data_IF_270558151650
#
_entry.id   IF_270558151650
#
_cell.length_a   1.000
_cell.length_b   1.000
_cell.length_c   1.000
_cell.angle_alpha   90.00
_cell.angle_beta   90.00
_cell.angle_gamma   90.00
#
_symmetry.space_group_name_H-M   'P 1'
#
loop_
_entity.id
_entity.type
_entity.pdbx_description
1 polymer ?
#
# COMPACT_ATOMS: atom_id res chain seq x y z
N UNK A 1 5.04 -44.14 -16.09
CA UNK A 1 6.47 -43.12 -16.78
C UNK A 1 5.51 -42.10 -16.59
N UNK A 2 5.62 -41.18 -15.71
CA UNK A 2 5.43 -39.69 -15.72
C UNK A 2 6.57 -38.70 -15.46
N UNK A 3 6.73 -38.51 -16.75
CA UNK A 3 8.00 -37.54 -17.75
C UNK A 3 7.78 -36.15 -16.82
N UNK A 4 8.39 -36.24 -15.86
CA UNK A 4 8.28 -35.01 -14.97
C UNK A 4 8.79 -33.75 -15.84
N UNK A 5 7.83 -32.78 -16.35
CA UNK A 5 8.60 -31.57 -16.90
C UNK A 5 9.97 -31.02 -16.17
N UNK A 6 10.63 -31.27 -16.32
CA UNK A 6 12.19 -30.56 -15.67
C UNK A 6 12.36 -29.11 -16.03
N UNK A 7 11.21 -28.18 -15.55
CA UNK A 7 11.78 -27.04 -15.60
C UNK A 7 13.28 -26.63 -15.48
N UNK A 8 13.37 -25.83 -16.31
CA UNK A 8 14.90 -24.45 -16.26
C UNK A 8 15.18 -24.19 -15.04
N UNK A 9 16.14 -24.07 -14.55
CA UNK A 9 16.60 -23.58 -13.24
C UNK A 9 16.15 -21.89 -13.45
N UNK A 10 15.65 -21.42 -12.21
CA UNK A 10 14.85 -19.78 -12.04
C UNK A 10 14.24 -19.62 -13.84
N UNK A 11 13.15 -20.56 -13.23
CA UNK A 11 12.10 -20.55 -14.01
C UNK A 11 10.96 -19.63 -13.75
N UNK A 12 10.66 -19.44 -12.30
CA UNK A 12 9.62 -19.08 -11.41
C UNK A 12 10.03 -17.67 -10.45
N UNK A 13 9.44 -16.35 -11.28
CA UNK A 13 10.00 -15.46 -11.20
C UNK A 13 8.82 -14.86 -9.88
N UNK A 14 9.24 -14.40 -8.95
CA UNK A 14 7.96 -13.84 -7.86
C UNK A 14 8.05 -13.37 -7.39
N UNK A 15 7.38 -11.52 -7.51
CA UNK A 15 7.55 -10.56 -6.56
C UNK A 15 6.65 -10.63 -5.11
N UNK A 16 7.62 -9.70 -4.28
CA UNK A 16 6.81 -9.50 -2.84
C UNK A 16 7.09 -8.18 -2.81
N UNK A 17 5.18 -7.68 -2.74
CA UNK A 17 5.33 -6.05 -2.20
C UNK A 17 4.88 -5.87 -0.53
N UNK A 18 5.91 -5.54 0.15
CA UNK A 18 5.60 -5.14 1.79
C UNK A 18 5.42 -4.21 2.13
N UNK A 19 3.96 -3.60 2.37
CA UNK A 19 3.49 -2.52 2.36
C UNK A 19 2.98 -2.13 3.94
N UNK A 20 2.82 -0.88 4.05
CA UNK A 20 2.71 -0.70 5.65
C UNK A 20 1.29 -1.14 5.89
N UNK A 21 0.35 -1.37 5.22
CA UNK A 21 -1.37 -1.38 5.22
C UNK A 21 -1.38 -2.78 4.47
N UNK A 22 -0.68 -3.22 3.49
CA UNK A 22 -0.52 -4.77 3.27
C UNK A 22 0.37 -5.07 2.04
N UNK A 23 0.81 -6.16 2.68
CA UNK A 23 1.47 -6.92 1.55
C UNK A 23 1.09 -7.73 0.17
N UNK A 24 1.95 -8.28 -0.61
CA UNK A 24 0.92 -9.18 -1.63
C UNK A 24 2.14 -9.63 -2.37
N UNK A 25 2.17 -10.96 -3.77
CA UNK A 25 3.10 -10.81 -4.04
C UNK A 25 2.04 -11.34 -5.19
N UNK A 26 3.14 -11.49 -6.26
CA UNK A 26 2.82 -11.67 -7.82
C UNK A 26 3.90 -12.88 -8.46
N UNK A 27 4.13 -13.58 -9.46
CA UNK A 27 3.93 -14.45 -9.77
C UNK A 27 4.42 -14.98 -11.48
N UNK A 28 4.88 -15.42 -11.82
CA UNK A 28 5.50 -15.72 -13.91
C UNK A 28 6.31 -17.09 -14.03
N UNK A 29 5.95 -17.76 -14.59
CA UNK A 29 6.98 -18.49 -15.48
C UNK A 29 7.44 -18.40 -16.63
N UNK A 30 9.05 -18.26 -17.01
CA UNK A 30 9.47 -17.55 -18.10
C UNK A 30 9.42 -18.95 -19.19
N UNK A 31 9.25 -18.56 -20.60
CA UNK A 31 9.27 -19.57 -21.29
C UNK A 31 10.10 -19.57 -22.17
N UNK A 32 10.46 -21.05 -22.44
CA UNK A 32 12.13 -21.30 -23.14
C UNK A 32 12.12 -20.20 -24.35
N UNK A 33 10.95 -20.09 -24.79
CA UNK A 33 11.28 -18.76 -25.56
C UNK A 33 12.05 -17.18 -25.29
N UNK A 34 12.36 -17.20 -23.88
CA UNK A 34 12.49 -15.89 -23.83
C UNK A 34 11.85 -14.92 -23.33
N UNK A 35 10.60 -15.33 -23.01
CA UNK A 35 9.61 -14.47 -22.57
C UNK A 35 8.84 -15.23 -20.86
N UNK A 36 7.65 -14.25 -20.66
CA UNK A 36 6.99 -14.72 -19.50
C UNK A 36 5.36 -15.16 -19.68
N UNK A 37 4.77 -16.02 -19.14
CA UNK A 37 3.60 -16.32 -18.74
C UNK A 37 3.01 -15.11 -18.54
N UNK A 38 1.56 -14.60 -18.46
CA UNK A 38 0.90 -13.40 -18.31
C UNK A 38 1.33 -13.58 -16.37
N UNK A 39 1.60 -12.69 -15.63
CA UNK A 39 1.50 -12.05 -14.48
C UNK A 39 0.45 -12.62 -13.86
N UNK A 40 0.68 -13.39 -12.78
CA UNK A 40 -0.46 -14.06 -11.70
C UNK A 40 -0.25 -13.11 -10.90
N UNK A 41 -1.29 -12.57 -10.10
CA UNK A 41 -1.14 -11.59 -9.06
C UNK A 41 -2.11 -12.93 -8.41
N UNK A 42 -1.58 -12.46 -6.96
CA UNK A 42 -2.19 -13.83 -5.74
C UNK A 42 -3.28 -12.84 -5.01
N UNK A 43 -4.96 -12.83 -5.59
CA UNK A 43 -5.93 -12.27 -4.97
C UNK A 43 -6.26 -12.62 -3.79
N UNK A 44 -6.45 -14.19 -3.28
CA UNK A 44 -7.62 -15.20 -2.59
C UNK A 44 -6.83 -15.56 -1.13
N UNK A 45 -6.47 -14.55 -0.01
CA UNK A 45 -6.04 -14.62 0.67
C UNK A 45 -7.06 -15.24 1.88
N UNK A 46 -6.44 -16.03 2.82
CA UNK A 46 -7.24 -16.35 3.76
C UNK A 46 -7.71 -15.56 4.90
N UNK A 47 -9.36 -15.38 4.99
CA UNK A 47 -10.24 -14.38 5.81
C UNK A 47 -10.45 -13.19 5.33
N UNK A 48 -9.93 -13.09 4.32
CA UNK A 48 -10.08 -11.72 3.15
C UNK A 48 -11.31 -11.48 3.04
N UNK A 49 -11.99 -10.14 3.00
CA UNK A 49 -13.56 -9.94 3.01
C UNK A 49 -13.74 -9.89 1.20
N UNK A 50 -13.49 -9.87 0.30
CA UNK A 50 -13.05 -9.45 -0.95
C UNK A 50 -11.64 -10.21 -1.51
N UNK A 51 -11.67 -10.69 -3.29
CA UNK A 51 -10.90 -10.59 -3.93
C UNK A 51 -9.75 -9.49 -3.84
N UNK A 52 -8.65 -9.84 -3.53
CA UNK A 52 -7.78 -8.20 -3.40
C UNK A 52 -5.98 -8.27 -3.61
N UNK A 53 -5.24 -8.55 -4.38
CA UNK A 53 -3.74 -8.67 -4.64
C UNK A 53 -2.92 -8.66 -3.21
N UNK A 54 -3.41 -8.12 -2.14
CA UNK A 54 -2.78 -7.94 -1.07
C UNK A 54 -3.53 -8.25 0.28
N UNK A 55 -2.79 -9.38 0.92
CA UNK A 55 -3.28 -9.41 2.92
C UNK A 55 -2.85 -8.07 3.75
N UNK A 56 -3.12 -7.62 4.59
CA UNK A 56 -3.09 -7.05 5.92
C UNK A 56 -1.85 -7.08 6.36
N UNK A 57 -1.03 -6.42 6.51
CA UNK A 57 0.34 -6.31 7.00
C UNK A 57 0.06 -6.16 8.42
N UNK A 58 -1.01 -7.00 9.36
CA UNK A 58 -1.44 -7.17 10.51
C UNK A 58 -0.39 -8.87 10.73
N UNK A 59 0.05 -9.12 12.42
CA UNK A 59 0.18 -10.00 12.77
C UNK A 59 -0.56 -10.22 14.27
N UNK A 60 -1.06 -11.28 14.43
CA UNK A 60 -1.15 -11.68 16.25
C UNK A 60 -0.20 -12.12 16.64
N UNK A 61 -0.04 -11.65 18.25
CA UNK A 61 0.91 -12.57 19.05
C UNK A 61 -0.08 -13.20 20.05
N UNK A 62 0.43 -14.45 21.11
CA UNK A 62 -0.06 -14.42 22.15
C UNK A 62 1.07 -14.07 23.26
N UNK A 63 0.96 -13.37 23.94
CA UNK A 63 2.28 -12.74 24.79
C UNK A 63 3.68 -12.60 23.36
N UNK A 64 4.83 -13.44 23.14
CA UNK A 64 5.90 -12.86 22.01
C UNK A 64 5.38 -13.53 21.48
N UNK A 65 4.70 -14.67 21.26
CA UNK A 65 4.80 -15.76 20.13
C UNK A 65 3.37 -15.45 18.89
N UNK A 66 3.88 -15.74 17.65
CA UNK A 66 2.91 -15.44 16.66
C UNK A 66 2.05 -16.48 16.33
N UNK A 67 1.23 -16.13 16.21
CA UNK A 67 -0.16 -16.91 16.15
C UNK A 67 -1.07 -17.26 14.88
N UNK A 68 -0.96 -15.92 14.23
CA UNK A 68 -2.06 -15.70 12.82
C UNK A 68 -1.27 -14.51 12.57
N UNK A 69 -1.63 -14.40 11.01
CA UNK A 69 -0.71 -13.02 10.25
C UNK A 69 -1.90 -12.79 9.34
N UNK A 70 -1.88 -11.61 8.73
CA UNK A 70 -3.19 -11.55 7.50
C UNK A 70 -4.50 -10.50 8.37
N UNK A 71 -5.43 -10.88 7.19
CA UNK A 71 -6.32 -11.47 7.57
C UNK A 71 -7.16 -12.14 8.79
N UNK A 72 -6.02 -12.85 8.71
CA UNK A 72 -6.21 -14.15 9.77
C UNK A 72 -5.83 -13.66 11.15
N UNK A 73 -5.03 -12.81 11.04
CA UNK A 73 -4.67 -12.07 12.49
C UNK A 73 -5.94 -11.47 13.39
N UNK A 74 -6.75 -10.67 12.47
CA UNK A 74 -7.45 -10.10 12.79
C UNK A 74 -8.88 -10.92 12.72
N UNK A 75 -8.86 -12.27 12.04
CA UNK A 75 -10.21 -12.92 12.32
C UNK A 75 -10.17 -13.68 13.50
N UNK A 76 -8.95 -14.29 13.97
CA UNK A 76 -8.87 -15.28 14.82
C UNK A 76 -8.68 -13.96 16.42
N UNK A 77 -8.52 -12.79 16.32
CA UNK A 77 -8.76 -12.11 17.55
C UNK A 77 -10.20 -12.29 17.82
N UNK A 78 -11.17 -11.48 16.65
CA UNK A 78 -12.43 -11.57 16.94
C UNK A 78 -13.04 -12.60 17.62
N UNK A 79 -12.66 -14.05 16.57
CA UNK A 79 -13.18 -15.65 17.64
C UNK A 79 -12.75 -15.51 18.59
N UNK A 80 -11.84 -15.35 19.39
CA UNK A 80 -11.33 -15.22 20.69
C UNK A 80 -11.69 -14.36 21.46
N UNK A 81 -12.65 -13.61 20.84
CA UNK A 81 -13.32 -12.48 22.11
C UNK A 81 -15.06 -13.33 21.91
N UNK A 82 -15.12 -13.32 20.85
CA UNK A 82 -16.46 -13.50 20.76
C UNK A 82 -16.81 -15.03 21.50
N UNK A 83 -15.47 -15.77 21.55
CA UNK A 83 -16.07 -17.53 22.32
C UNK A 83 -15.36 -16.72 23.94
N UNK A 84 -15.64 -15.65 24.26
CA UNK A 84 -15.33 -15.40 25.43
C UNK A 84 -13.81 -15.40 26.59
N UNK A 85 -12.81 -15.54 25.29
CA UNK A 85 -11.67 -15.86 25.98
C UNK A 85 -10.94 -14.45 26.83
N UNK A 86 -10.25 -14.59 27.68
CA UNK A 86 -9.43 -13.54 28.21
C UNK A 86 -8.28 -13.14 26.86
N UNK A 87 -8.50 -11.81 26.25
CA UNK A 87 -7.81 -11.51 25.09
C UNK A 87 -6.46 -10.53 25.82
N UNK A 88 -6.38 -10.27 27.28
CA UNK A 88 -5.38 -9.67 27.63
C UNK A 88 -4.11 -9.76 27.39
N UNK A 89 -3.94 -10.98 27.05
CA UNK A 89 -2.05 -11.37 26.54
C UNK A 89 -2.00 -11.81 25.25
N UNK A 90 -3.15 -11.15 24.42
CA UNK A 90 -2.92 -11.14 22.61
C UNK A 90 -2.94 -9.73 22.20
N UNK A 91 -1.91 -9.95 21.25
CA UNK A 91 -1.56 -8.60 21.04
C UNK A 91 -1.85 -8.08 19.28
N UNK A 92 -2.65 -7.56 18.53
CA UNK A 92 -2.48 -7.14 16.98
C UNK A 92 -1.76 -6.02 17.02
N UNK A 93 -1.10 -6.46 16.26
CA UNK A 93 0.47 -5.70 15.72
C UNK A 93 -0.15 -5.63 14.34
N UNK A 94 -0.12 -4.09 13.78
CA UNK A 94 -0.38 -3.08 12.69
C UNK A 94 0.98 -2.54 12.40
N UNK A 95 0.83 -1.90 11.03
CA UNK A 95 1.41 -0.44 10.99
C UNK A 95 3.08 -0.70 11.40
N UNK A 96 3.54 -2.00 11.81
CA UNK A 96 5.17 -2.02 11.73
C UNK A 96 6.31 -1.73 10.77
N UNK A 97 6.19 -1.90 9.54
CA UNK A 97 6.73 -1.15 8.81
C UNK A 97 6.88 -0.05 8.89
N UNK A 98 6.26 1.18 9.64
CA UNK A 98 6.40 2.81 9.86
C UNK A 98 6.55 2.30 11.32
N UNK A 99 6.60 1.80 12.00
CA UNK A 99 7.93 1.32 13.46
C UNK A 99 9.04 1.21 12.86
N UNK A 100 9.34 0.73 12.16
CA UNK A 100 11.07 0.71 11.71
C UNK A 100 11.54 2.23 11.18
N UNK A 101 10.90 3.13 10.80
CA UNK A 101 11.13 4.95 10.70
C UNK A 101 10.81 5.62 11.25
N UNK A 102 10.07 5.31 12.14
CA UNK A 102 9.06 6.27 13.51
C UNK A 102 9.29 5.81 15.09
N UNK A 103 10.03 6.18 15.66
CA UNK A 103 10.45 6.21 17.03
C UNK A 103 9.29 6.30 17.82
N UNK A 104 8.37 7.09 17.51
CA UNK A 104 6.99 7.49 17.98
C UNK A 104 6.23 6.06 17.83
N UNK A 105 5.71 5.16 16.71
CA UNK A 105 5.10 4.20 16.14
C UNK A 105 5.91 3.60 16.99
N UNK A 106 7.07 3.04 16.85
CA UNK A 106 8.12 1.81 17.70
C UNK A 106 7.75 1.82 19.37
N UNK A 107 7.73 2.54 19.84
CA UNK A 107 7.36 2.78 21.23
C UNK A 107 5.66 2.35 21.13
N UNK A 108 4.80 2.21 20.50
CA UNK A 108 3.85 2.47 20.58
C UNK A 108 3.46 0.48 20.89
N UNK A 109 4.75 -0.21 20.13
CA UNK A 109 4.39 -1.78 19.91
C UNK A 109 4.50 -2.16 21.60
N UNK A 110 3.82 -3.59 21.60
CA UNK A 110 3.75 -4.31 22.93
C UNK A 110 5.05 -4.50 23.59
N UNK A 111 5.35 -4.42 24.80
CA UNK A 111 6.38 -4.42 25.61
C UNK A 111 6.87 -5.75 25.70
N UNK A 112 7.96 -5.76 24.67
CA UNK A 112 9.16 -6.86 24.37
C UNK A 112 9.21 -7.07 22.87
N UNK A 113 8.43 -6.55 22.36
CA UNK A 113 8.25 -6.77 20.74
C UNK A 113 9.12 -5.52 19.72
N UNK A 114 10.04 -5.77 19.08
CA UNK A 114 10.43 -4.62 18.36
C UNK A 114 10.10 -4.50 17.24
N UNK A 115 10.40 -3.66 16.01
CA UNK A 115 9.72 -3.43 15.09
C UNK A 115 10.23 -4.66 13.83
N UNK A 116 11.72 -4.76 14.36
CA UNK A 116 12.77 -5.51 13.09
C UNK A 116 11.57 -7.41 13.42
N UNK A 117 11.64 -7.56 14.88
CA UNK A 117 11.14 -8.48 15.26
C UNK A 117 9.99 -8.95 14.43
N UNK A 118 8.95 -8.41 14.94
CA UNK A 118 7.50 -8.33 14.30
C UNK A 118 7.65 -8.02 12.43
N UNK A 119 8.66 -7.34 11.99
CA UNK A 119 9.15 -7.91 10.45
C UNK A 119 8.92 -9.21 10.10
N UNK A 120 10.64 -9.10 10.70
CA UNK A 120 10.84 -10.46 10.05
C UNK A 120 10.17 -12.13 10.65
N UNK A 121 9.11 -12.11 11.91
CA UNK A 121 8.22 -13.14 11.71
C UNK A 121 6.99 -12.69 10.67
N UNK A 122 6.23 -11.51 10.13
CA UNK A 122 5.71 -11.19 9.09
C UNK A 122 6.06 -11.91 7.45
N UNK A 123 7.45 -11.87 7.38
CA UNK A 123 8.29 -12.11 6.64
C UNK A 123 8.12 -13.78 6.43
N UNK A 124 8.56 -14.38 7.78
CA UNK A 124 8.24 -15.50 7.92
C UNK A 124 7.05 -16.42 7.23
N UNK A 125 5.82 -15.73 7.61
CA UNK A 125 4.92 -16.63 7.63
C UNK A 125 4.31 -16.03 5.77
N UNK A 126 4.48 -15.09 5.13
CA UNK A 126 4.27 -14.34 4.54
C UNK A 126 5.22 -15.51 2.82
N UNK A 127 6.34 -15.90 3.36
CA UNK A 127 6.99 -16.87 2.78
C UNK A 127 6.85 -18.22 2.71
N UNK A 128 6.45 -18.56 3.71
CA UNK A 128 6.07 -19.86 4.35
C UNK A 128 4.92 -20.34 3.21
N UNK A 129 3.56 -19.27 3.15
CA UNK A 129 2.09 -19.25 2.20
C UNK A 129 2.65 -19.21 1.03
N UNK A 130 3.17 -18.37 0.48
CA UNK A 130 3.97 -18.03 -1.09
C UNK A 130 4.24 -19.75 -1.86
N UNK A 131 5.37 -20.19 -0.78
CA UNK A 131 5.97 -21.53 -0.83
C UNK A 131 5.24 -22.22 -1.07
N UNK A 132 3.86 -22.16 -0.48
CA UNK A 132 2.49 -23.30 -0.80
C UNK A 132 1.82 -23.25 -1.71
N UNK A 133 1.50 -21.41 -1.68
CA UNK A 133 0.71 -21.16 -2.83
C UNK A 133 1.03 -21.45 -4.52
N UNK A 134 2.07 -21.21 -4.28
CA UNK A 134 3.21 -21.81 -5.62
C UNK A 134 3.39 -22.95 -6.25
N UNK A 135 3.68 -24.06 -4.59
CA UNK A 135 3.26 -25.64 -4.90
C UNK A 135 1.92 -25.90 -5.46
N UNK A 136 0.76 -25.51 -5.15
CA UNK A 136 -0.45 -25.52 -5.21
C UNK A 136 -0.42 -25.26 -7.32
N UNK A 137 0.00 -23.96 -7.42
CA UNK A 137 -0.07 -23.64 -8.70
C UNK A 137 0.59 -23.76 -9.85
N UNK A 138 1.95 -24.11 -9.58
CA UNK A 138 3.24 -24.74 -10.66
C UNK A 138 3.42 -26.26 -10.15
N UNK A 139 3.19 -27.13 -9.33
CA UNK A 139 3.48 -27.94 -8.73
C UNK A 139 4.94 -27.68 -8.05
N UNK A 140 4.97 -28.67 -6.89
CA UNK A 140 5.91 -29.08 -6.15
C UNK A 140 7.79 -28.69 -6.53
N UNK A 141 7.58 -29.31 -7.61
CA UNK A 141 9.21 -29.74 -8.44
C UNK A 141 9.51 -28.08 -8.73
N UNK A 142 8.64 -27.67 -9.05
CA UNK A 142 8.46 -26.02 -10.19
C UNK A 142 8.69 -24.92 -8.92
N UNK A 143 7.99 -25.10 -7.63
CA UNK A 143 7.91 -24.56 -6.72
C UNK A 143 9.17 -24.71 -5.92
N UNK A 144 10.16 -25.42 -5.66
CA UNK A 144 11.54 -25.62 -4.90
C UNK A 144 12.04 -24.17 -4.78
N UNK A 145 13.10 -24.09 -3.68
CA UNK A 145 13.51 -22.82 -3.41
C UNK A 145 14.59 -22.45 -4.71
N UNK A 146 15.58 -23.54 -5.14
CA UNK A 146 16.53 -23.15 -6.37
C UNK A 146 16.19 -22.79 -7.41
N UNK A 147 14.42 -22.75 -7.96
CA UNK A 147 13.97 -22.56 -8.96
C UNK A 147 12.96 -21.51 -9.18
N UNK A 148 13.15 -20.30 -7.74
CA UNK A 148 12.31 -19.57 -7.79
C UNK A 148 13.47 -18.21 -7.69
N UNK A 149 13.28 -17.40 -8.79
CA UNK A 149 13.94 -16.01 -8.57
C UNK A 149 12.90 -15.00 -8.09
N UNK A 150 13.33 -14.94 -6.51
CA UNK A 150 12.96 -13.82 -5.65
C UNK A 150 13.59 -12.48 -6.32
N UNK A 151 12.02 -11.29 -6.30
CA UNK A 151 12.83 -10.02 -6.47
C UNK A 151 12.13 -9.11 -4.95
N UNK A 152 13.52 -8.76 -4.55
CA UNK A 152 13.27 -8.03 -2.91
C UNK A 152 13.40 -8.67 -1.72
N UNK A 153 13.26 -9.88 -1.36
CA UNK A 153 13.77 -10.54 -0.12
C UNK A 153 14.90 -11.70 -0.36
N UNK A 154 16.11 -11.66 0.58
CA UNK A 154 17.28 -12.44 0.36
C UNK A 154 17.69 -12.38 2.19
N UNK A 155 18.46 -13.68 2.32
CA UNK A 155 19.20 -14.00 3.88
C UNK A 155 20.90 -13.63 3.19
N UNK A 156 21.45 -13.22 2.14
CA UNK A 156 22.80 -12.68 2.03
C UNK A 156 22.26 -12.10 0.89
N UNK A 157 23.00 -10.80 1.00
CA UNK A 157 22.81 -9.54 -0.21
C UNK A 157 23.56 -9.87 -1.74
N UNK A 158 24.55 -10.99 -1.98
CA UNK A 158 25.19 -11.79 -2.79
C UNK A 158 24.65 -12.50 -3.57
N UNK A 159 23.86 -13.07 -3.96
CA UNK A 159 22.65 -14.07 -4.00
C UNK A 159 22.18 -14.09 -5.86
N UNK A 160 22.65 -14.69 -6.41
CA UNK A 160 22.62 -14.68 -8.14
C UNK A 160 21.25 -15.35 -8.15
N UNK A 161 20.06 -15.46 -7.03
CA UNK A 161 18.51 -15.71 -7.37
C UNK A 161 17.94 -14.49 -7.46
N UNK A 162 18.64 -13.44 -7.46
CA UNK A 162 17.66 -12.51 -6.24
C UNK A 162 17.77 -10.84 -7.90
N UNK A 163 16.99 -10.62 -7.99
CA UNK A 163 16.52 -9.04 -9.19
C UNK A 163 16.18 -7.88 -8.08
N UNK A 164 16.67 -7.02 -7.72
CA UNK A 164 16.22 -5.95 -6.49
C UNK A 164 15.76 -5.24 -7.68
N UNK A 165 14.60 -4.47 -7.65
CA UNK A 165 14.17 -3.40 -8.96
C UNK A 165 13.62 -2.49 -7.33
N UNK A 166 13.05 -1.46 -7.94
CA UNK A 166 13.17 0.03 -7.11
C UNK A 166 11.28 -0.09 -7.11
N UNK A 167 10.73 -0.01 -6.20
CA UNK A 167 9.43 0.29 -6.53
C UNK A 167 8.65 1.34 -7.41
N UNK A 168 9.56 2.30 -7.53
CA UNK A 168 8.88 3.39 -8.80
C UNK A 168 9.15 2.48 -10.10
N UNK A 169 10.49 2.34 -10.24
CA UNK A 169 10.93 1.33 -11.60
C UNK A 169 9.84 0.37 -11.71
N UNK A 170 9.35 -0.99 -10.70
CA UNK A 170 8.48 -1.73 -10.93
C UNK A 170 6.99 -1.37 -11.45
N UNK A 171 6.89 0.11 -10.63
CA UNK A 171 5.55 0.46 -10.94
C UNK A 171 5.27 1.58 -12.61
N UNK A 172 6.24 2.04 -12.46
CA UNK A 172 6.72 2.88 -14.08
C UNK A 172 6.10 1.23 -15.25
N UNK A 173 6.95 0.66 -14.89
CA UNK A 173 6.64 -0.77 -16.24
C UNK A 173 5.40 -1.43 -16.36
N UNK A 174 4.75 -1.40 -14.92
CA UNK A 174 3.20 -1.44 -15.13
C UNK A 174 2.42 -0.89 -15.62
N UNK A 175 2.54 0.59 -15.59
CA UNK A 175 1.91 1.46 -15.92
C UNK A 175 1.91 1.61 -17.47
N UNK A 176 2.96 1.46 -18.04
CA UNK A 176 3.32 1.15 -19.45
C UNK A 176 2.71 -0.26 -20.32
N UNK A 177 2.68 -1.11 -19.67
CA UNK A 177 1.83 -2.41 -20.22
C UNK A 177 0.30 -2.37 -19.76
N UNK A 178 0.07 -1.16 -19.00
CA UNK A 178 -1.36 -0.67 -19.04
C UNK A 178 -1.75 0.17 -19.63
N UNK A 179 -1.62 0.38 -20.75
CA UNK A 179 -2.08 1.61 -21.38
C UNK A 179 -1.71 2.90 -20.69
N UNK A 180 -0.40 3.15 -19.77
CA UNK A 180 -0.05 4.64 -19.91
C UNK A 180 0.97 4.65 -21.35
N UNK A 181 1.00 6.01 -21.85
CA UNK A 181 1.83 6.46 -23.04
C UNK A 181 3.02 6.12 -23.21
N UNK A 182 3.06 5.51 -24.16
CA UNK A 182 4.89 4.22 -24.35
C UNK A 182 5.89 5.62 -23.87
N UNK A 183 6.94 4.92 -22.71
CA UNK A 183 7.88 5.95 -23.09
C UNK A 183 8.79 5.71 -24.21
N UNK A 184 9.11 7.35 -24.03
CA UNK A 184 10.08 7.90 -25.61
C UNK A 184 10.92 8.90 -24.39
N UNK A 185 12.38 8.28 -25.68
CA UNK A 185 13.82 8.79 -25.30
C UNK A 185 13.26 10.48 -25.43
N UNK A 186 13.92 11.00 -24.20
CA UNK A 186 13.93 12.69 -23.68
C UNK A 186 12.64 12.97 -23.17
N UNK A 187 11.68 12.05 -23.14
CA UNK A 187 10.62 12.18 -21.90
C UNK A 187 11.13 11.97 -20.73
N UNK A 188 10.29 13.36 -19.34
CA UNK A 188 10.62 12.25 -18.02
C UNK A 188 9.53 12.54 -17.25
N UNK A 189 9.41 11.56 -16.54
CA UNK A 189 8.29 10.75 -15.50
C UNK A 189 8.44 10.56 -14.35
N UNK A 190 7.72 11.43 -13.54
CA UNK A 190 7.54 11.36 -12.04
C UNK A 190 7.07 10.16 -11.78
N UNK A 191 7.51 8.86 -10.86
CA UNK A 191 6.42 8.23 -10.47
C UNK A 191 6.16 8.51 -8.74
N UNK A 192 4.75 8.45 -8.23
CA UNK A 192 4.12 9.36 -7.11
C UNK A 192 3.65 8.13 -6.42
N UNK A 193 4.24 6.90 -5.95
CA UNK A 193 3.47 5.83 -5.13
C UNK A 193 2.89 6.48 -3.76
N UNK A 194 1.80 6.22 -3.61
CA UNK A 194 1.44 6.92 -2.44
C UNK A 194 0.32 5.52 -1.81
N UNK A 195 0.78 4.72 -0.93
CA UNK A 195 0.75 3.36 -0.21
C UNK A 195 -0.24 3.77 0.86
N UNK A 196 0.11 2.69 1.84
CA UNK A 196 -1.00 2.96 3.24
C UNK A 196 -0.45 3.77 4.11
N UNK A 197 1.52 3.69 4.23
CA UNK A 197 1.97 4.73 5.46
C UNK A 197 2.45 5.79 4.48
N UNK A 198 3.17 5.85 3.58
CA UNK A 198 3.75 6.75 2.76
C UNK A 198 3.69 6.93 1.79
N UNK A 199 3.94 8.05 0.98
CA UNK A 199 3.87 8.55 -0.22
C UNK A 199 5.38 8.79 -0.78
N UNK A 200 5.83 8.26 -1.83
CA UNK A 200 7.36 8.21 -2.30
C UNK A 200 7.10 8.87 -3.82
N UNK A 201 8.12 9.44 -4.03
CA UNK A 201 7.85 10.34 -5.22
C UNK A 201 9.46 10.46 -5.90
N UNK A 202 9.26 10.02 -7.38
CA UNK A 202 11.34 10.07 -7.94
C UNK A 202 10.72 10.50 -9.48
N UNK A 203 11.67 11.54 -10.01
CA UNK A 203 11.05 11.72 -11.25
C UNK A 203 12.64 11.41 -12.01
N UNK A 204 12.48 10.59 -13.17
CA UNK A 204 13.05 10.16 -14.11
C UNK A 204 13.16 10.54 -15.49
N UNK A 205 14.08 10.56 -15.91
CA UNK A 205 14.33 10.77 -17.38
C UNK A 205 14.19 9.75 -18.86
N UNK A 206 13.50 9.86 -19.33
CA UNK A 206 13.92 8.39 -20.63
C UNK A 206 14.77 8.93 -21.07
N UNK A 207 15.46 7.75 -21.78
CA UNK A 207 16.81 7.97 -22.45
C UNK A 207 16.80 6.65 -23.87
N UNK A 208 17.66 6.94 -24.25
CA UNK A 208 17.59 5.88 -25.73
C UNK A 208 19.10 5.32 -25.37
N UNK A 209 18.87 4.05 -24.85
CA UNK A 209 20.21 2.59 -25.11
C UNK A 209 20.18 1.76 -25.65
N UNK A 210 20.74 1.49 -26.92
CA UNK A 210 20.41 0.26 -27.21
C UNK A 210 19.14 -0.01 -28.15
N UNK A 211 18.63 1.20 -28.53
CA UNK A 211 17.43 1.22 -28.98
C UNK A 211 16.31 1.23 -28.53
N UNK A 212 16.31 1.43 -27.51
CA UNK A 212 15.20 0.61 -26.05
C UNK A 212 15.06 2.14 -24.91
N UNK A 213 14.21 2.57 -24.45
CA UNK A 213 13.57 3.80 -23.57
C UNK A 213 14.09 2.80 -22.31
N UNK A 214 15.03 3.26 -21.49
CA UNK A 214 15.41 3.42 -20.21
C UNK A 214 15.16 4.06 -19.40
N UNK A 215 14.75 4.12 -17.90
CA UNK A 215 14.43 5.50 -17.39
C UNK A 215 15.89 5.40 -16.32
N UNK A 216 16.40 6.45 -15.99
CA UNK A 216 17.35 7.19 -15.30
C UNK A 216 16.72 8.37 -14.49
N UNK A 217 17.64 8.02 -12.62
CA UNK A 217 16.66 8.96 -11.70
C UNK A 217 16.90 10.32 -12.58
N UNK A 218 16.52 11.43 -12.08
CA UNK A 218 16.79 12.56 -12.49
C UNK A 218 16.71 13.26 -10.95
N UNK A 219 16.26 13.03 -9.81
CA UNK A 219 16.27 13.76 -8.84
C UNK A 219 16.41 13.03 -7.31
N UNK A 220 17.03 12.94 -6.10
CA UNK A 220 16.86 11.83 -5.42
C UNK A 220 15.33 11.79 -4.81
N UNK A 221 15.22 10.74 -4.91
CA UNK A 221 13.47 9.61 -4.26
C UNK A 221 13.48 10.68 -2.87
N UNK A 222 12.30 11.47 -2.69
CA UNK A 222 12.07 11.85 -1.44
C UNK A 222 10.63 10.85 -0.96
N UNK A 223 10.17 10.59 0.08
CA UNK A 223 9.40 10.07 0.90
C UNK A 223 8.59 11.09 1.91
N UNK A 224 7.34 10.59 2.23
CA UNK A 224 6.45 11.33 3.45
C UNK A 224 5.66 10.13 4.10
N UNK A 225 5.43 10.47 5.22
CA UNK A 225 4.51 9.52 6.08
C UNK A 225 3.35 10.20 6.11
N UNK A 226 2.64 9.90 4.83
CA UNK A 226 1.34 10.94 4.64
C UNK A 226 0.38 10.04 3.62
N UNK A 227 0.43 8.21 3.91
CA UNK A 227 -0.82 7.34 3.50
C UNK A 227 -1.93 7.40 4.11
N UNK A 228 -2.60 6.59 3.55
CA UNK A 228 -4.22 6.34 3.72
C UNK A 228 -4.08 5.63 5.30
N UNK A 229 -3.43 5.15 6.12
CA UNK A 229 -3.46 4.88 7.25
C UNK A 229 -3.06 6.59 8.53
N UNK A 230 -3.14 7.74 7.67
CA UNK A 230 -3.27 9.15 8.08
C UNK A 230 -4.40 9.34 8.26
N UNK A 231 -5.09 8.84 7.36
CA UNK A 231 -7.00 9.42 7.16
C UNK A 231 -7.47 8.28 8.44
N UNK A 232 -6.90 7.47 8.17
CA UNK A 232 -7.45 6.57 9.94
C UNK A 232 -7.33 6.59 10.87
N UNK A 233 -6.02 7.64 10.90
CA UNK A 233 -5.81 8.49 12.68
C UNK A 233 -6.83 9.25 13.11
N UNK A 234 -6.87 10.32 11.68
CA UNK A 234 -7.70 11.34 11.38
C UNK A 234 -9.64 10.87 12.08
N UNK A 235 -9.50 9.74 10.84
CA UNK A 235 -11.12 9.23 11.74
C UNK A 235 -11.41 8.86 12.68
N UNK A 236 -10.11 8.06 13.56
CA UNK A 236 -10.26 7.68 14.92
C UNK A 236 -10.31 8.54 15.54
N UNK A 237 -9.51 10.00 16.03
CA UNK A 237 -9.68 10.60 16.65
C UNK A 237 -11.04 11.86 16.61
N UNK A 238 -11.23 11.65 15.34
CA UNK A 238 -12.76 12.26 15.26
C UNK A 238 -13.82 11.50 16.23
N UNK A 239 -13.59 9.97 15.81
CA UNK A 239 -15.20 9.23 16.18
C UNK A 239 -14.70 9.37 17.77
N UNK A 240 -13.64 8.75 18.27
CA UNK A 240 -13.21 9.48 20.20
C UNK A 240 -13.77 10.36 20.44
N UNK A 241 -13.53 11.58 19.72
CA UNK A 241 -14.64 12.79 20.14
C UNK A 241 -15.88 12.72 20.40
N UNK A 242 -16.34 12.09 19.09
CA UNK A 242 -17.70 11.75 18.80
C UNK A 242 -18.92 11.58 19.89
N UNK A 243 -18.11 10.15 20.25
CA UNK A 243 -18.14 9.20 20.94
C UNK A 243 -18.25 9.81 22.98
N UNK A 244 -16.94 10.26 22.98
CA UNK A 244 -16.40 10.69 24.31
C UNK A 244 -15.44 10.06 24.43
N UNK A 245 -14.06 11.03 24.81
CA UNK A 245 -13.00 10.11 24.89
C UNK A 245 -12.67 9.37 25.84
N UNK A 246 -13.03 9.14 27.31
CA UNK A 246 -13.08 8.22 28.17
C UNK A 246 -13.94 6.96 27.81
N UNK A 247 -15.11 7.36 27.06
CA UNK A 247 -16.02 5.90 27.12
C UNK A 247 -14.64 5.53 25.59
N UNK A 248 -14.48 5.61 25.00
CA UNK A 248 -13.87 5.09 23.47
C UNK A 248 -12.69 4.89 24.46
N UNK A 249 -11.80 5.20 24.86
CA UNK A 249 -10.77 5.04 25.60
C UNK A 249 -10.78 3.08 26.26
N UNK A 250 -11.73 3.34 27.02
CA UNK A 250 -12.09 2.20 27.62
C UNK A 250 -12.65 0.79 26.72
N UNK A 251 -13.57 1.41 26.05
CA UNK A 251 -14.15 0.78 25.50
C UNK A 251 -13.21 -0.02 24.15
N UNK A 252 -12.92 0.82 23.36
CA UNK A 252 -10.84 -0.01 22.49
C UNK A 252 -10.18 -0.76 23.10
N UNK A 253 -10.11 -0.36 24.37
CA UNK A 253 -8.90 -1.20 25.09
C UNK A 253 -9.70 -2.75 25.67
N UNK A 254 -11.17 -2.51 25.98
CA UNK A 254 -11.80 -4.12 26.32
C UNK A 254 -12.13 -4.88 25.25
N UNK A 255 -12.43 -3.88 24.35
CA UNK A 255 -13.10 -4.65 22.80
C UNK A 255 -12.27 -4.41 21.52
N UNK A 256 -11.14 -4.66 21.74
CA UNK A 256 -10.12 -4.17 19.92
C UNK A 256 -10.98 -5.59 19.10
N UNK A 257 -11.99 -6.11 18.99
CA UNK A 257 -12.25 -7.02 18.38
C UNK A 257 -13.32 -5.90 17.91
N UNK A 258 -14.70 -5.53 18.57
CA UNK A 258 -15.18 -4.47 18.26
C UNK A 258 -14.95 -3.26 17.71
N UNK A 259 -13.50 -2.37 18.04
CA UNK A 259 -13.02 -1.25 17.45
C UNK A 259 -12.34 -1.93 16.07
N UNK A 260 -12.40 -3.13 15.83
CA UNK A 260 -11.68 -3.66 14.59
C UNK A 260 -12.78 -3.70 13.53
N UNK A 261 -14.01 -4.05 13.62
CA UNK A 261 -15.35 -4.19 13.38
C UNK A 261 -16.12 -2.58 13.06
N UNK A 262 -16.15 -1.46 14.03
CA UNK A 262 -15.83 -0.22 13.64
C UNK A 262 -14.97 0.21 12.06
N UNK A 263 -13.33 0.01 12.28
CA UNK A 263 -12.54 -0.23 11.39
C UNK A 263 -12.67 -0.30 10.27
N UNK A 264 -13.29 -1.78 9.91
CA UNK A 264 -13.51 -2.12 8.74
C UNK A 264 -14.93 -1.25 8.27
N UNK A 265 -15.34 -1.38 8.94
CA UNK A 265 -17.14 -0.04 8.52
C UNK A 265 -16.66 0.79 8.11
N UNK A 266 -15.58 1.91 8.64
CA UNK A 266 -15.00 2.61 8.09
C UNK A 266 -14.03 2.69 6.76
N UNK A 267 -13.22 1.70 7.15
CA UNK A 267 -12.93 1.42 5.71
C UNK A 267 -13.43 1.39 4.10
N UNK A 268 -14.95 0.62 4.54
CA UNK A 268 -15.41 0.57 3.47
C UNK A 268 -15.81 2.51 3.00
N UNK A 269 -16.32 3.14 4.01
CA UNK A 269 -16.81 4.50 4.29
C UNK A 269 -15.58 5.13 3.13
N UNK A 270 -14.52 4.81 3.55
CA UNK A 270 -13.09 5.80 3.03
C UNK A 270 -12.87 5.61 1.66
N UNK A 271 -13.31 3.82 1.33
CA UNK A 271 -12.92 3.54 -0.38
C UNK A 271 -14.12 3.97 -0.66
N UNK A 272 -15.56 4.45 -0.64
CA UNK A 272 -16.50 5.17 -1.11
C UNK A 272 -16.13 6.54 -1.03
N UNK A 273 -15.76 7.36 -0.89
CA UNK A 273 -15.50 8.74 -0.63
C UNK A 273 -14.88 8.85 -1.90
N UNK A 274 -15.55 9.66 -3.10
CA UNK A 274 -15.18 10.52 -3.81
C UNK A 274 -14.99 11.69 -3.84
N UNK A 275 -14.69 12.74 -4.99
CA UNK A 275 -14.66 14.14 -4.89
C UNK A 275 -16.12 14.56 -5.40
N UNK A 276 -16.56 15.79 -5.29
CA UNK A 276 -18.13 15.97 -5.16
C UNK A 276 -17.65 16.71 -6.85
N UNK A 277 -16.82 16.53 -7.21
CA UNK A 277 -16.17 17.72 -8.10
C UNK A 277 -17.21 16.82 -9.53
N UNK A 278 -17.78 16.63 -9.60
CA UNK A 278 -18.89 16.65 -10.37
C UNK A 278 -18.90 17.77 -11.56
N UNK A 279 -17.37 18.80 -11.81
CA UNK A 279 -18.33 19.78 -12.39
C UNK A 279 -18.18 19.56 -13.77
N UNK A 280 -18.60 18.59 -14.07
CA UNK A 280 -19.29 18.16 -15.51
C UNK A 280 -20.35 17.85 -15.21
N UNK A 281 -20.95 16.92 -14.29
CA UNK A 281 -22.15 16.83 -14.29
C UNK A 281 -23.04 17.91 -14.16
N UNK A 282 -23.13 18.72 -13.05
CA UNK A 282 -23.52 19.87 -12.42
C UNK A 282 -23.01 21.26 -13.62
N UNK A 283 -22.42 21.00 -14.13
CA UNK A 283 -22.54 21.86 -15.62
C UNK A 283 -23.67 21.13 -16.15
N UNK A 284 -23.72 20.59 -16.75
CA UNK A 284 -24.44 19.71 -17.78
C UNK A 284 -25.73 19.80 -17.12
N UNK A 285 -26.03 19.60 -15.83
CA UNK A 285 -27.78 19.63 -15.00
C UNK A 285 -27.69 20.71 -14.58
N UNK A 286 -27.23 22.00 -14.84
CA UNK A 286 -27.43 23.43 -14.25
C UNK A 286 -27.70 23.81 -15.75
N UNK A 287 -27.61 23.68 -16.94
CA UNK A 287 -27.90 23.88 -18.04
C UNK A 287 -29.58 23.32 -18.25
N UNK A 288 -29.78 22.39 -17.67
CA UNK A 288 -30.65 21.58 -17.84
C UNK A 288 -32.26 22.30 -16.63
N UNK A 289 -31.82 23.18 -16.09
CA UNK A 289 -32.42 24.13 -14.70
C UNK A 289 -33.05 23.00 -13.49
N UNK A 290 -32.08 22.03 -13.18
CA UNK A 290 -31.80 20.78 -11.66
C UNK A 290 -31.15 21.16 -11.18
N UNK A 291 -31.77 21.68 -9.88
CA UNK A 291 -31.00 22.49 -8.60
C UNK A 291 -29.92 21.25 -8.43
N UNK A 292 -28.82 21.60 -8.60
CA UNK A 292 -27.12 21.17 -8.45
C UNK A 292 -27.18 21.21 -6.90
N UNK A 293 -28.11 21.94 -5.91
CA UNK A 293 -27.50 21.71 -4.46
C UNK A 293 -28.38 20.65 -3.71
N UNK A 294 -29.48 19.71 -4.71
CA UNK A 294 -29.18 18.51 -4.07
C UNK A 294 -28.62 17.29 -4.15
N UNK A 295 -27.77 17.65 -5.28
CA UNK A 295 -26.93 16.36 -5.57
C UNK A 295 -25.13 16.72 -4.74
N UNK A 296 -25.33 17.65 -4.31
CA UNK A 296 -23.72 17.67 -3.10
C UNK A 296 -23.86 17.50 -1.98
N UNK A 297 -25.21 16.89 -1.91
CA UNK A 297 -25.70 15.88 -0.71
C UNK A 297 -25.66 14.06 -1.09
N UNK A 298 -24.68 13.84 -1.34
CA UNK A 298 -24.34 12.15 -1.33
C UNK A 298 -24.96 11.75 -0.19
N UNK A 299 -25.21 10.63 -0.14
CA UNK A 299 -26.17 9.77 0.98
C UNK A 299 -25.25 10.08 2.35
N UNK A 300 -25.21 10.21 3.57
CA UNK A 300 -24.21 10.71 4.24
C UNK A 300 -23.76 9.01 5.24
N UNK A 301 -22.67 8.71 4.76
CA UNK A 301 -22.08 7.87 5.32
C UNK A 301 -22.29 7.77 6.82
N UNK A 302 -22.30 6.33 7.22
CA UNK A 302 -22.33 5.95 8.91
C UNK A 302 -21.25 5.16 9.25
N UNK A 303 -20.92 4.89 10.54
CA UNK A 303 -20.18 4.03 11.26
C UNK A 303 -20.85 3.67 12.61
N UNK A 304 -21.41 2.52 12.87
CA UNK A 304 -22.09 2.62 14.39
C UNK A 304 -21.33 2.60 15.38
N UNK A 305 -21.93 2.61 16.33
CA UNK A 305 -21.81 2.69 17.59
C UNK A 305 -21.96 1.79 18.35
N UNK A 306 -21.16 1.07 18.58
CA UNK A 306 -21.58 -0.56 19.42
C UNK A 306 -21.64 -0.12 20.78
N UNK A 307 -23.24 -1.06 20.70
CA UNK A 307 -23.87 -1.70 21.99
C UNK A 307 -22.69 -1.29 23.57
N UNK A 308 -21.98 -1.61 23.16
CA UNK A 308 -20.72 -1.94 24.73
C UNK A 308 -20.14 -0.41 24.85
N UNK A 309 -19.74 0.06 23.62
CA UNK A 309 -19.30 1.39 23.31
C UNK A 309 -20.46 2.83 24.12
N UNK A 310 -21.54 2.13 23.43
CA UNK A 310 -23.09 3.43 23.62
C UNK A 310 -23.18 3.02 25.37
N UNK A 311 -23.09 2.20 26.12
CA UNK A 311 -23.30 1.97 27.54
C UNK A 311 -22.24 2.85 27.63
N UNK A 312 -21.26 2.66 27.89
CA UNK A 312 -19.63 3.54 28.34
C UNK A 312 -20.24 5.33 27.82
N UNK A 313 -20.77 5.80 27.12
CA UNK A 313 -20.82 7.18 26.75
C UNK A 313 -22.17 7.74 28.31
N UNK A 314 -21.23 8.93 28.35
CA UNK A 314 -21.49 10.16 29.14
C UNK A 314 -23.35 10.34 28.58
N UNK A 315 -24.26 10.65 29.40
CA UNK A 315 -25.77 11.00 28.64
C UNK A 315 -25.86 12.50 28.02
N UNK A 316 -24.83 13.49 29.06
CA UNK A 316 -24.63 14.35 27.88
C UNK A 316 -24.12 14.51 26.60
N UNK A 317 -23.20 13.75 26.47
CA UNK A 317 -22.40 13.13 24.71
C UNK A 317 -23.13 12.30 24.21
N UNK A 318 -24.16 11.16 24.47
CA UNK A 318 -25.53 10.72 23.50
C UNK A 318 -26.16 11.85 23.75
N UNK A 319 -26.72 13.01 23.97
CA UNK A 319 -27.61 13.92 23.24
C UNK A 319 -26.76 14.85 23.03
N UNK A 320 -25.52 15.18 22.94
CA UNK A 320 -25.09 16.42 22.33
C UNK A 320 -24.75 15.77 20.81
N UNK A 321 -24.57 14.43 20.44
CA UNK A 321 -24.39 13.93 19.47
C UNK A 321 -25.81 13.31 18.76
N UNK A 322 -26.97 13.08 19.24
CA UNK A 322 -28.13 13.39 18.83
C UNK A 322 -28.49 14.70 18.27
N UNK A 323 -28.23 15.77 19.06
CA UNK A 323 -28.56 17.03 18.52
C UNK A 323 -28.14 17.68 17.38
N UNK A 324 -26.54 17.04 17.47
CA UNK A 324 -25.86 17.43 15.97
C UNK A 324 -26.47 16.40 15.02
N UNK A 325 -27.07 15.76 14.72
CA UNK A 325 -27.32 14.35 13.95
C UNK A 325 -28.64 14.04 13.68
N UNK A 326 -29.21 14.87 14.08
CA UNK A 326 -31.05 15.42 13.78
C UNK A 326 -31.99 14.08 14.44
N UNK A 327 -31.43 13.33 15.78
CA UNK A 327 -31.91 12.00 16.42
C UNK A 327 -31.12 11.45 16.29
N UNK A 328 -30.10 10.75 15.64
CA UNK A 328 -29.64 9.73 15.02
C UNK A 328 -28.22 9.57 16.56
N UNK A 329 -28.31 8.58 17.47
CA UNK A 329 -28.16 8.02 18.81
C UNK A 329 -26.60 6.87 18.49
N UNK A 330 -27.67 5.90 17.32
CA UNK A 330 -26.65 4.80 16.90
C UNK A 330 -25.60 4.52 15.98
N UNK A 331 -25.20 5.46 15.75
CA UNK A 331 -24.41 5.88 14.16
C UNK A 331 -23.74 7.55 14.86
N UNK A 332 -22.40 7.06 13.95
CA UNK A 332 -21.91 8.71 13.83
C UNK A 332 -22.14 8.66 12.11
N UNK A 333 -21.87 9.67 11.61
CA UNK A 333 -23.02 10.76 10.67
C UNK A 333 -21.32 11.17 10.30
N UNK A 334 -21.35 11.11 9.09
CA UNK A 334 -19.69 11.53 8.15
C UNK A 334 -20.72 12.58 7.21
N UNK A 335 -20.51 13.53 7.28
CA UNK A 335 -20.77 14.33 6.14
C UNK A 335 -19.96 14.24 4.97
N UNK A 336 -19.86 14.91 3.84
CA UNK A 336 -19.07 15.22 2.60
C UNK A 336 -17.84 16.29 3.25
N UNK A 337 -18.04 16.89 3.69
CA UNK A 337 -17.61 18.12 4.65
C UNK A 337 -16.34 17.62 5.55
N UNK A 338 -17.00 16.27 6.62
CA UNK A 338 -16.39 15.71 7.46
C UNK A 338 -15.06 14.72 6.85
N UNK A 339 -15.79 14.69 5.92
CA UNK A 339 -15.00 13.08 5.21
C UNK A 339 -13.68 14.05 4.33
N UNK A 340 -13.71 15.39 4.11
CA UNK A 340 -13.47 16.09 3.64
C UNK A 340 -12.02 16.38 4.50
N UNK A 341 -12.41 17.25 5.41
CA UNK A 341 -11.55 17.38 6.62
C UNK A 341 -10.45 16.13 6.80
N UNK A 342 -11.21 15.03 7.13
CA UNK A 342 -10.58 13.79 7.68
C UNK A 342 -9.11 13.29 6.30
N UNK A 343 -9.21 13.71 4.93
CA UNK A 343 -8.83 13.75 3.93
C UNK A 343 -7.35 14.72 3.87
N UNK A 344 -7.64 15.80 4.29
CA UNK A 344 -7.62 17.17 3.81
C UNK A 344 -5.89 17.20 4.37
N UNK A 345 -5.33 16.91 5.20
CA UNK A 345 -4.13 16.37 5.99
C UNK A 345 -3.12 15.95 5.21
N UNK A 346 -3.61 14.70 5.39
CA UNK A 346 -2.53 13.08 4.82
C UNK A 346 -2.97 13.77 3.40
N UNK A 347 -3.81 14.17 2.21
CA UNK A 347 -4.10 14.27 0.83
C UNK A 347 -2.99 15.51 0.86
N UNK A 348 -3.18 16.77 1.35
CA UNK A 348 -2.22 18.34 1.61
C UNK A 348 -0.96 17.66 1.38
N UNK A 349 -0.09 16.93 2.65
CA UNK A 349 1.33 16.58 2.38
C UNK A 349 1.80 15.44 1.11
N UNK A 350 0.86 14.96 0.38
CA UNK A 350 0.87 14.36 -0.92
C UNK A 350 1.43 14.86 -1.74
N UNK A 351 0.22 16.12 -2.18
CA UNK A 351 0.35 17.16 -2.75
C UNK A 351 1.35 18.20 -2.48
N UNK A 352 2.19 18.39 -1.36
CA UNK A 352 3.40 18.98 -1.52
C UNK A 352 4.45 18.45 -1.54
N UNK A 353 4.12 17.02 -1.20
CA UNK A 353 5.90 15.88 -1.95
C UNK A 353 5.88 16.35 -3.41
N UNK A 354 4.88 16.09 -3.56
CA UNK A 354 4.63 15.77 -5.71
C UNK A 354 5.17 17.27 -6.05
N UNK A 355 4.29 18.26 -5.68
CA UNK A 355 5.02 20.00 -6.07
C UNK A 355 6.44 19.79 -5.62
N UNK A 356 7.24 19.85 -4.68
CA UNK A 356 8.28 19.70 -4.28
C UNK A 356 9.16 19.54 -5.64
N UNK A 357 9.05 17.60 -5.72
CA UNK A 357 9.60 16.71 -6.08
C UNK A 357 9.76 17.68 -8.03
N UNK A 358 8.43 17.65 -8.35
CA UNK A 358 8.15 18.07 -9.91
C UNK A 358 9.54 20.15 -9.72
N UNK A 359 9.46 20.57 -8.66
CA UNK A 359 10.67 21.75 -8.31
C UNK A 359 12.12 21.48 -8.46
N UNK A 360 12.29 20.24 -7.88
CA UNK A 360 13.10 19.95 -7.51
C UNK A 360 13.75 19.72 -8.91
N UNK A 361 13.29 19.13 -10.05
CA UNK A 361 13.67 18.15 -11.03
C UNK A 361 13.74 19.63 -12.02
N UNK A 362 12.59 20.67 -12.09
CA UNK A 362 12.78 21.79 -12.63
C UNK A 362 14.30 22.46 -12.90
N UNK A 363 14.65 22.68 -11.58
CA UNK A 363 15.73 23.30 -10.94
C UNK A 363 17.31 22.42 -11.41
N UNK A 364 16.87 21.64 -11.48
CA UNK A 364 18.06 20.58 -12.36
C UNK A 364 18.39 20.58 -14.13
N UNK A 365 17.42 21.44 -14.41
CA UNK A 365 17.62 21.67 -16.13
C UNK A 365 17.24 21.16 -16.46
N UNK A 366 15.67 20.41 -16.53
CA UNK A 366 15.07 19.55 -17.32
C UNK A 366 14.52 20.46 -18.70
N UNK A 367 14.62 19.93 -19.99
CA UNK A 367 13.82 20.72 -21.03
C UNK A 367 12.99 20.94 -21.44
N UNK A 368 12.06 21.23 -20.04
CA UNK A 368 10.83 21.27 -20.04
C UNK A 368 10.15 20.74 -19.02
N UNK A 369 8.56 20.62 -18.88
CA UNK A 369 7.95 20.33 -17.79
C UNK A 369 8.07 18.62 -18.00
N UNK A 370 7.47 17.71 -17.26
CA UNK A 370 7.39 16.51 -16.24
C UNK A 370 6.23 15.88 -17.42
N UNK A 371 6.78 15.42 -18.67
CA UNK A 371 5.77 15.00 -19.26
C UNK A 371 4.58 14.07 -19.06
N UNK A 372 4.87 13.49 -17.85
CA UNK A 372 3.77 12.49 -17.22
C UNK A 372 4.19 12.58 -15.60
N UNK A 373 2.85 12.83 -14.76
CA UNK A 373 2.78 12.00 -13.57
C UNK A 373 2.43 10.40 -13.15
N UNK A 374 3.24 9.89 -13.24
CA UNK A 374 1.89 8.78 -12.56
C UNK A 374 2.35 8.35 -10.96
N UNK A 375 0.62 8.49 -10.59
CA UNK A 375 0.11 8.05 -9.63
C UNK A 375 -0.44 7.08 -9.46
N UNK A 376 0.51 5.67 -8.18
CA UNK A 376 0.47 4.74 -7.92
C UNK A 376 0.41 4.46 -6.44
N UNK A 377 -0.09 3.18 -5.91
CA UNK A 377 0.03 2.46 -4.72
C UNK A 377 -1.39 2.39 -4.56
N UNK A 378 -1.63 1.76 -3.24
CA UNK A 378 -3.05 1.92 -2.74
C UNK A 378 -4.04 3.12 -2.72
N UNK A 379 -3.66 3.70 -1.83
CA UNK A 379 -3.93 5.19 -1.78
C UNK A 379 -4.56 6.04 -3.19
N UNK A 380 -3.69 5.60 -4.68
CA UNK A 380 -4.26 6.58 -6.06
C UNK A 380 -5.09 6.06 -6.15
N UNK A 381 -6.19 4.62 -5.34
CA UNK A 381 -7.68 4.18 -5.79
C UNK A 381 -8.55 5.17 -5.75
N UNK A 382 -8.08 6.25 -4.35
CA UNK A 382 -9.11 7.22 -3.87
C UNK A 382 -9.28 8.22 -5.14
N UNK A 383 -10.71 8.01 -5.53
CA UNK A 383 -11.00 9.23 -6.66
C UNK A 383 -10.77 10.92 -6.13
N UNK A 384 -11.06 10.98 -4.90
CA UNK A 384 -10.81 12.28 -4.04
C UNK A 384 -9.12 12.58 -4.06
N UNK A 385 -8.22 12.25 -4.10
CA UNK A 385 -6.59 12.15 -3.85
C UNK A 385 -6.60 12.05 -5.09
N UNK A 386 -7.07 11.43 -6.56
CA UNK A 386 -6.85 11.67 -7.22
C UNK A 386 -7.11 13.01 -7.88
N UNK A 387 -8.04 13.72 -7.58
CA UNK A 387 -8.68 14.62 -8.43
C UNK A 387 -8.04 15.81 -7.64
N UNK A 388 -7.20 15.98 -6.27
CA UNK A 388 -7.15 17.07 -5.49
C UNK A 388 -5.02 16.68 -6.09
N UNK A 389 -4.53 15.49 -6.45
CA UNK A 389 -3.22 15.51 -6.88
C UNK A 389 -3.32 16.23 -8.34
N UNK A 390 -4.22 15.96 -8.88
CA UNK A 390 -4.20 16.62 -10.26
C UNK A 390 -4.11 18.00 -10.61
N UNK A 391 -5.33 18.41 -9.63
CA UNK A 391 -4.93 19.94 -9.42
C UNK A 391 -3.98 20.65 -8.78
N UNK A 392 -3.43 20.03 -7.92
CA UNK A 392 -1.69 20.34 -7.31
C UNK A 392 -1.18 20.37 -8.37
N UNK A 393 -0.23 19.56 -9.01
CA UNK A 393 0.85 19.02 -9.85
C UNK A 393 0.21 20.19 -11.22
N UNK A 394 -1.51 19.96 -11.75
CA UNK A 394 -1.41 20.60 -13.11
C UNK A 394 -0.95 22.49 -13.13
N UNK A 395 -1.93 23.12 -11.74
CA UNK A 395 -1.15 23.87 -11.57
C UNK A 395 -0.26 24.23 -11.58
N UNK A 396 0.47 23.83 -11.16
CA UNK A 396 2.51 24.26 -11.35
C UNK A 396 3.08 24.41 -12.73
N UNK A 397 1.94 24.08 -13.89
CA UNK A 397 2.84 24.25 -15.26
C UNK A 397 4.15 23.28 -15.71
N UNK A 398 4.12 22.68 -14.06
CA UNK A 398 5.40 21.67 -14.12
C UNK A 398 5.50 20.81 -14.63
N UNK A 399 4.18 19.96 -14.78
CA UNK A 399 3.58 18.99 -16.02
C UNK A 399 2.79 18.62 -17.09
N UNK A 400 3.07 17.73 -17.62
CA UNK A 400 1.85 18.10 -18.73
C UNK A 400 0.54 17.28 -18.21
N UNK A 401 0.72 16.21 -17.31
CA UNK A 401 -0.02 15.31 -17.42
C UNK A 401 -0.40 14.83 -15.89
N UNK A 402 -0.99 14.14 -15.48
CA UNK A 402 -1.30 13.64 -14.40
C UNK A 402 -1.95 12.13 -15.07
N UNK A 403 -1.35 11.04 -14.72
CA UNK A 403 -2.05 9.22 -15.16
C UNK A 403 -1.77 8.47 -14.29
N UNK A 404 -3.39 7.43 -13.82
CA UNK A 404 -3.59 7.01 -13.10
C UNK A 404 -3.17 5.21 -13.89
N UNK A 405 -2.13 4.44 -13.44
CA UNK A 405 -2.78 2.99 -14.51
C UNK A 405 -3.88 2.47 -14.20
N UNK A 406 -4.12 1.81 -14.45
CA UNK A 406 -5.39 0.68 -14.04
C UNK A 406 -4.82 -0.10 -13.07
N UNK A 407 -5.64 -0.81 -11.95
CA UNK A 407 -5.12 -1.13 -10.96
C UNK A 407 -3.93 -0.90 -9.90
N UNK A 408 -3.80 0.63 -9.77
CA UNK A 408 -2.50 1.33 -9.23
C UNK A 408 -1.95 0.76 -8.21
N UNK A 409 -2.82 -0.16 -7.54
CA UNK A 409 -2.48 -0.85 -6.09
C UNK A 409 -2.18 -2.06 -6.16
N UNK A 410 -1.75 -2.77 -7.80
CA UNK A 410 -1.03 -3.67 -7.82
C UNK A 410 -0.07 -3.25 -8.80
N UNK A 411 0.59 -1.78 -8.98
CA UNK A 411 1.75 -1.45 -9.94
C UNK A 411 3.55 -2.28 -9.43
N UNK A 412 3.82 -1.95 -7.98
CA UNK A 412 4.66 -2.58 -8.04
C UNK A 412 4.83 -4.43 -7.75
N UNK A 413 3.75 -4.63 -7.76
CA UNK A 413 3.45 -6.20 -7.87
C UNK A 413 4.07 -6.43 -8.71
N UNK A 414 3.75 -5.83 -10.48
CA UNK A 414 4.14 -5.93 -11.82
C UNK A 414 5.93 -5.78 -12.19
N UNK A 415 6.34 -5.90 -10.96
CA UNK A 415 7.67 -5.99 -10.68
C UNK A 415 8.80 -7.22 -11.62
N UNK A 416 7.90 -8.17 -11.43
CA UNK A 416 7.88 -9.57 -11.97
C UNK A 416 8.69 -9.68 -13.40
N UNK A 417 7.99 -8.69 -14.36
CA UNK A 417 8.41 -8.67 -15.12
C UNK A 417 9.77 -8.21 -15.38
N UNK A 418 11.01 -7.86 -14.79
CA UNK A 418 12.24 -6.75 -14.96
C UNK A 418 13.32 -7.74 -14.64
N UNK A 419 12.65 -9.28 -14.33
CA UNK A 419 13.84 -10.36 -13.86
C UNK A 419 14.12 -10.80 -14.82
N UNK A 420 13.89 -10.69 -15.86
CA UNK A 420 14.72 -11.26 -17.41
C UNK A 420 16.25 -10.82 -16.78
N UNK A 421 17.03 -12.08 -17.42
CA UNK A 421 18.48 -12.21 -17.18
C UNK A 421 19.18 -11.28 -18.36
N UNK A 422 20.33 -11.14 -17.86
CA UNK A 422 20.74 -9.99 -19.23
C UNK A 422 21.25 -11.11 -20.23
N UNK A 423 21.12 -10.90 -21.14
CA UNK A 423 21.25 -10.64 -22.32
C UNK A 423 21.42 -9.44 -23.59
N UNK A 424 22.77 -9.95 -23.70
CA UNK A 424 23.20 -8.85 -24.97
C UNK A 424 22.16 -8.27 -26.21
N UNK A 425 21.60 -7.28 -25.73
CA UNK A 425 20.20 -6.85 -26.72
C UNK A 425 18.71 -7.52 -26.28
N UNK A 426 18.97 -7.99 -24.80
CA UNK A 426 17.29 -8.20 -24.63
C UNK A 426 16.63 -6.98 -24.26
N UNK A 427 15.69 -6.64 -23.75
CA UNK A 427 14.60 -5.84 -23.72
C UNK A 427 14.60 -5.23 -22.31
N UNK A 428 15.25 -4.12 -21.30
CA UNK A 428 14.98 -3.36 -20.52
C UNK A 428 15.58 -3.62 -19.87
N UNK A 429 16.90 -2.91 -19.52
CA UNK A 429 17.09 -2.35 -17.87
C UNK A 429 17.77 -0.96 -17.79
N UNK A 430 17.47 -0.93 -17.10
CA UNK A 430 17.84 0.20 -15.73
C UNK A 430 19.33 0.17 -15.47
N UNK A 431 20.09 1.68 -16.20
CA UNK A 431 21.39 1.76 -15.45
C UNK A 431 21.61 2.70 -14.30
N UNK A 432 21.65 1.71 -13.45
CA UNK A 432 21.86 2.68 -11.96
C UNK A 432 23.28 2.49 -11.72
N UNK A 433 23.88 3.70 -11.97
CA UNK A 433 25.37 3.97 -11.13
C UNK A 433 25.25 4.26 -10.17
N UNK A 434 26.05 2.71 -9.59
CA UNK A 434 26.55 2.86 -8.49
C UNK A 434 27.29 3.70 -7.67
N UNK A 435 28.19 4.68 -7.97
CA UNK A 435 28.42 5.27 -7.45
C UNK A 435 28.05 6.75 -6.76
N UNK A 436 27.01 6.36 -6.41
CA UNK A 436 26.52 7.16 -5.24
C UNK A 436 25.98 7.14 -4.02
N UNK A 437 26.16 6.29 -2.49
CA UNK A 437 26.07 5.76 -1.59
C UNK A 437 24.89 6.33 -0.82
N UNK A 438 23.27 6.25 -2.02
CA UNK A 438 22.41 6.78 -1.04
C UNK A 438 21.04 5.85 -1.29
N UNK A 439 21.12 4.52 -2.14
CA UNK A 439 20.16 3.75 -2.50
C UNK A 439 20.23 2.45 -1.53
N UNK A 440 20.63 2.63 -0.22
CA UNK A 440 20.31 1.19 0.77
C UNK A 440 20.03 1.69 2.22
N UNK A 441 18.92 2.60 2.40
CA UNK A 441 18.05 3.03 3.46
C UNK A 441 16.61 1.99 3.37
N UNK A 442 17.02 1.14 2.17
CA UNK A 442 15.93 -0.70 2.42
C UNK A 442 16.84 -1.16 3.81
N UNK A 443 15.84 -0.87 4.64
CA UNK A 443 15.97 -1.18 6.34
C UNK A 443 16.33 -2.39 6.15
N UNK A 444 15.94 -3.80 5.37
CA UNK A 444 16.19 -5.17 5.16
C UNK A 444 17.44 -5.12 4.95
N UNK A 445 18.51 -4.81 4.47
CA UNK A 445 19.95 -4.38 4.37
C UNK A 445 20.96 -4.91 5.72
N UNK A 446 20.02 -3.46 6.45
CA UNK A 446 20.99 -3.05 7.43
C UNK A 446 20.63 -3.89 8.83
N UNK A 447 19.25 -4.70 8.65
CA UNK A 447 18.57 -5.39 10.04
C UNK A 447 19.24 -7.00 10.03
N UNK A 448 19.75 -7.75 9.17
CA UNK A 448 20.73 -8.82 8.98
C UNK A 448 22.15 -8.95 9.76
N UNK A 449 22.63 -8.74 10.91
CA UNK A 449 23.70 -8.44 10.66
C UNK A 449 23.93 -9.96 10.77
N UNK A 450 25.58 -10.11 10.16
CA UNK A 450 25.97 -10.91 9.73
C UNK A 450 26.34 -12.50 10.52
N UNK A 451 25.80 -12.36 11.37
CA UNK A 451 26.05 -13.22 12.46
C UNK A 451 25.49 -13.68 13.28
N UNK A 452 24.24 -13.87 13.63
CA UNK A 452 22.90 -14.83 14.10
C UNK A 452 21.80 -15.56 13.56
N UNK A 453 22.67 -16.21 12.44
CA UNK A 453 22.22 -17.62 11.79
C UNK A 453 22.92 -18.29 11.57
N UNK A 454 24.11 -18.76 12.46
CA UNK A 454 24.85 -20.09 12.88
C UNK A 454 23.51 -21.06 13.06
N UNK A 455 23.69 -22.05 11.98
CA UNK A 455 22.90 -23.54 11.73
C UNK A 455 24.04 -24.44 11.48
N UNK A 456 24.88 -25.31 12.33
CA UNK A 456 25.09 -26.00 12.35
C UNK A 456 24.46 -26.92 12.95
N UNK A 457 23.10 -27.71 12.07
CA UNK A 457 22.53 -29.16 12.33
C UNK A 457 21.23 -28.81 11.45
#
# INVERSE_FOLDING_TARGET
>A
MHSGVQLAPRSLVVSLDIGTHGSGFAFATRTTAGGHTPVKLHEAWPAQPAPYPKTRSAILYDGRSPIAWGYSAIRKLCDLQDAGHDISRYHLVKDFKLALQDAGQAAALPPGLRPETVMADFLTFLRKYTLEQLSGEVGAAAARLENIQWAGLIRTANSDALTIILEPEAAALHALDKQAPPLVAGMSVMVLDVGGGTADATVHNCQALGGQAVLSEATCAEGALCGSVFVDAEFKAYYRVAVGAAAFDAWSSQYPASLQQVMDKWEAVKCSFASDDTGSLSQSLGQLGLNADRLASGPAMRVPIPPELARLMAQEQRAALQRRQQGQASEVLLSSAVLRQLFQGPVEAVCRLAVSQLRAAASLGASGPCSMVLLVGGFARSPYLQARVRAAVVATGLTRQLVVPPAPHAAVLGGVRCSSPYVEGAPGKFMHEEKKVWYTDNMLQVYCKKNDLDVST
#
